data_IF_486874844378
#
_entry.id   IF_486874844378
#
_cell.length_a   1.000
_cell.length_b   1.000
_cell.length_c   1.000
_cell.angle_alpha   90.00
_cell.angle_beta   90.00
_cell.angle_gamma   90.00
#
_symmetry.space_group_name_H-M   'P 1'
#
loop_
_entity.id
_entity.type
_entity.pdbx_description
1 polymer ?
#
# COMPACT_ATOMS: atom_id res chain seq x y z
N UNK A 1 16.32 -3.74 3.05
CA UNK A 1 15.20 -3.47 3.69
C UNK A 1 14.99 -3.74 5.04
N UNK A 2 14.76 -2.97 5.60
CA UNK A 2 14.11 -2.84 7.40
C UNK A 2 12.94 -3.67 7.95
N UNK A 3 12.22 -3.02 6.91
CA UNK A 3 10.66 -3.41 7.32
C UNK A 3 9.55 -3.41 6.10
N UNK A 4 8.72 -4.80 5.64
CA UNK A 4 8.06 -4.69 5.02
C UNK A 4 6.77 -4.88 5.67
N UNK A 5 5.74 -3.70 4.55
CA UNK A 5 4.38 -4.00 5.03
C UNK A 5 3.32 -4.88 3.98
N UNK A 6 2.67 -5.31 4.49
CA UNK A 6 1.65 -6.06 3.77
C UNK A 6 0.35 -5.22 3.91
N UNK A 7 -0.23 -4.91 2.85
CA UNK A 7 -1.17 -3.75 1.92
C UNK A 7 -2.41 -4.92 2.30
N UNK A 8 -2.42 -6.15 1.64
CA UNK A 8 -2.90 -6.90 1.01
C UNK A 8 -2.48 -8.10 1.60
N UNK A 9 -3.22 -9.31 1.98
CA UNK A 9 -3.12 -10.51 3.07
C UNK A 9 -2.54 -11.47 1.72
N UNK A 10 -1.58 -12.03 2.20
CA UNK A 10 -1.35 -13.18 1.28
C UNK A 10 -2.01 -14.21 1.46
N UNK A 11 -2.61 -14.97 -0.11
CA UNK A 11 -3.13 -15.98 0.12
C UNK A 11 -2.96 -17.43 0.58
N UNK A 12 -1.80 -17.68 0.38
CA UNK A 12 -0.87 -19.17 1.09
C UNK A 12 0.48 -18.49 1.97
N UNK A 13 1.04 -19.61 2.36
CA UNK A 13 2.15 -19.16 3.54
C UNK A 13 3.68 -19.25 2.64
N UNK A 14 3.44 -19.35 1.69
CA UNK A 14 5.01 -19.46 0.62
C UNK A 14 4.85 -18.06 0.03
N UNK A 15 3.80 -17.49 -0.05
CA UNK A 15 3.39 -15.85 -0.73
C UNK A 15 3.90 -15.20 0.11
N UNK A 16 3.57 -15.74 2.03
CA UNK A 16 3.80 -14.68 3.04
C UNK A 16 5.14 -15.15 2.83
N UNK A 17 5.39 -15.62 2.98
CA UNK A 17 7.09 -16.28 3.74
C UNK A 17 7.89 -15.35 2.39
N UNK A 18 7.45 -15.86 1.18
CA UNK A 18 8.19 -14.62 0.11
C UNK A 18 8.44 -13.61 0.14
N UNK A 19 7.31 -12.72 0.40
CA UNK A 19 7.14 -11.27 0.63
C UNK A 19 7.80 -10.47 1.63
N UNK A 20 7.40 -11.57 3.38
CA UNK A 20 8.20 -11.36 4.86
C UNK A 20 9.55 -10.97 4.57
N UNK A 21 10.07 -12.13 3.84
CA UNK A 21 12.18 -13.07 3.71
C UNK A 21 12.51 -11.47 3.27
N UNK A 22 12.17 -10.80 2.87
CA UNK A 22 12.96 -9.33 1.79
C UNK A 22 13.84 -8.51 3.06
N UNK A 23 13.06 -8.84 4.38
CA UNK A 23 13.78 -7.88 5.18
C UNK A 23 15.90 -8.44 5.30
N UNK A 24 16.47 -7.59 6.29
CA UNK A 24 17.37 -8.33 6.93
C UNK A 24 18.79 -9.39 6.16
N UNK A 25 18.17 -9.06 4.91
CA UNK A 25 19.16 -9.64 4.10
C UNK A 25 20.95 -8.82 3.83
N UNK A 26 21.91 -9.39 4.41
CA UNK A 26 22.95 -9.11 3.85
C UNK A 26 23.43 -8.13 4.99
N UNK A 27 22.80 -8.08 6.24
CA UNK A 27 23.75 -7.10 7.79
C UNK A 27 23.68 -7.97 8.60
N UNK A 28 24.31 -9.21 8.25
CA UNK A 28 25.16 -10.07 9.59
C UNK A 28 24.62 -10.26 10.73
N UNK A 29 25.00 -11.13 11.56
CA UNK A 29 24.22 -12.05 12.42
C UNK A 29 23.40 -11.41 13.17
N UNK A 30 23.26 -10.53 13.29
CA UNK A 30 22.03 -9.20 14.06
C UNK A 30 20.76 -8.39 13.26
N UNK A 31 20.75 -8.63 12.09
CA UNK A 31 19.97 -8.09 10.97
C UNK A 31 18.76 -8.24 11.95
N UNK A 32 18.09 -7.27 12.06
CA UNK A 32 16.79 -7.35 12.53
C UNK A 32 15.82 -6.79 11.03
N UNK A 33 14.28 -6.95 11.21
CA UNK A 33 13.81 -6.98 9.81
C UNK A 33 12.02 -7.27 10.75
N UNK A 34 11.52 -6.03 10.06
CA UNK A 34 9.57 -5.96 10.73
C UNK A 34 9.06 -6.34 9.71
N UNK A 35 8.39 -6.94 9.63
CA UNK A 35 6.96 -7.36 8.68
C UNK A 35 5.42 -6.63 9.87
N UNK A 36 4.95 -5.57 9.22
CA UNK A 36 3.53 -5.49 9.96
C UNK A 36 2.75 -5.51 8.24
N UNK A 37 1.80 -6.25 8.94
CA UNK A 37 0.40 -6.48 8.06
C UNK A 37 -0.90 -5.66 8.54
N UNK A 38 -1.55 -4.83 7.55
CA UNK A 38 -2.57 -4.50 7.80
C UNK A 38 -3.81 -5.26 6.73
N UNK A 39 -4.81 -5.69 8.30
CA UNK A 39 -5.50 -7.11 8.22
C UNK A 39 -6.79 -6.57 8.12
N UNK A 40 -7.74 -6.70 7.22
CA UNK A 40 -9.41 -6.22 6.71
C UNK A 40 -9.88 -7.13 8.23
N UNK A 41 -11.29 -6.95 8.45
CA UNK A 41 -11.89 -7.80 9.29
C UNK A 41 -12.27 -9.05 8.34
N UNK A 42 -12.35 -8.99 7.29
CA UNK A 42 -12.68 -9.93 6.43
C UNK A 42 -11.48 -11.19 6.21
N UNK A 43 -10.34 -10.98 6.25
CA UNK A 43 -8.55 -11.48 6.11
C UNK A 43 -8.32 -11.91 7.40
N UNK A 44 -8.36 -11.82 8.32
CA UNK A 44 -7.97 -12.13 9.85
C UNK A 44 -7.84 -13.75 9.89
N UNK A 45 -8.95 -13.97 9.50
CA UNK A 45 -9.27 -16.18 9.61
C UNK A 45 -8.22 -16.30 8.87
N UNK A 46 -8.55 -15.70 7.67
CA UNK A 46 -7.21 -16.39 6.34
C UNK A 46 -5.41 -16.08 6.93
N UNK A 47 -5.33 -14.72 7.30
CA UNK A 47 -3.97 -14.63 8.26
C UNK A 47 -3.73 -14.70 9.44
N UNK A 48 -4.27 -15.47 10.38
CA UNK A 48 -4.27 -16.26 11.59
C UNK A 48 -3.66 -17.71 10.76
N UNK A 49 -4.43 -18.30 9.91
CA UNK A 49 -4.42 -19.59 9.37
C UNK A 49 -2.68 -19.69 9.37
N UNK A 50 -2.05 -18.58 8.25
CA UNK A 50 -0.90 -18.72 7.78
C UNK A 50 0.22 -18.40 9.27
N UNK A 51 -0.35 -18.14 9.73
CA UNK A 51 0.37 -17.44 10.98
C UNK A 51 1.13 -18.49 11.76
N UNK A 52 -0.36 -19.15 12.57
CA UNK A 52 -0.60 -20.58 12.74
C UNK A 52 0.61 -21.59 11.92
N UNK A 53 0.38 -21.59 10.54
CA UNK A 53 1.38 -22.52 10.04
C UNK A 53 2.76 -22.68 10.18
N UNK A 54 3.28 -21.22 10.09
CA UNK A 54 4.66 -21.21 10.64
C UNK A 54 5.02 -20.83 11.64
N UNK A 55 3.85 -20.86 12.95
CA UNK A 55 4.40 -20.47 14.22
C UNK A 55 4.75 -19.58 14.79
N UNK A 56 4.10 -18.37 14.03
CA UNK A 56 4.75 -17.46 14.33
C UNK A 56 4.08 -16.73 15.07
N UNK A 57 3.99 -15.30 16.01
CA UNK A 57 2.78 -14.79 16.52
C UNK A 57 3.23 -13.31 16.70
N UNK A 58 2.29 -12.99 15.91
CA UNK A 58 2.43 -10.87 15.53
C UNK A 58 1.22 -10.44 16.74
N UNK A 59 1.94 -9.43 17.26
CA UNK A 59 1.62 -8.42 18.34
C UNK A 59 0.60 -7.55 17.55
N UNK A 60 -0.77 -7.45 18.34
CA UNK A 60 -1.21 -6.41 17.32
C UNK A 60 -1.36 -4.99 17.73
N UNK A 61 -0.73 -4.15 17.04
CA UNK A 61 -0.70 -2.78 17.09
C UNK A 61 -1.79 -2.42 17.02
N UNK A 62 -2.14 -1.09 18.49
CA UNK A 62 -3.64 -0.35 18.26
C UNK A 62 -3.06 1.47 18.15
N UNK A 63 -2.94 1.24 16.65
CA UNK A 63 -3.14 2.91 16.54
C UNK A 63 -4.13 3.79 17.06
N UNK A 64 -3.51 4.58 17.52
CA UNK A 64 -4.48 6.17 17.79
C UNK A 64 -4.74 6.45 16.96
N UNK A 65 -6.48 6.47 16.40
CA UNK A 65 -7.28 6.93 15.75
C UNK A 65 -7.04 8.34 15.65
N UNK A 66 -6.27 9.11 16.25
CA UNK A 66 -6.42 10.93 16.33
C UNK A 66 -5.24 10.71 15.14
N UNK A 67 -3.92 10.24 15.32
CA UNK A 67 -2.85 10.29 14.16
C UNK A 67 -3.73 10.11 12.58
N UNK A 68 -4.69 9.23 12.53
CA UNK A 68 -4.96 8.47 11.35
C UNK A 68 -6.27 9.85 10.83
N UNK A 69 -6.39 10.62 11.46
CA UNK A 69 -7.47 12.02 11.19
C UNK A 69 -7.22 13.10 10.35
N UNK A 70 -5.80 13.34 10.92
CA UNK A 70 -4.68 14.02 10.14
C UNK A 70 -4.23 13.76 9.14
N UNK A 71 -3.74 12.28 8.51
CA UNK A 71 -3.54 11.88 7.53
C UNK A 71 -4.24 11.68 6.73
N UNK A 72 -5.80 11.46 7.27
CA UNK A 72 -7.02 11.09 6.13
C UNK A 72 -7.13 12.38 5.48
N UNK A 73 -7.25 13.19 6.52
CA UNK A 73 -7.49 14.70 5.96
C UNK A 73 -6.35 14.93 4.57
N UNK A 74 -5.03 15.23 4.75
CA UNK A 74 -4.01 15.20 3.64
C UNK A 74 -3.99 14.24 2.61
N UNK A 75 -4.32 12.96 2.75
CA UNK A 75 -4.59 11.93 1.88
C UNK A 75 -5.54 12.38 1.02
N UNK A 76 -7.31 12.81 1.69
CA UNK A 76 -8.22 13.41 0.71
C UNK A 76 -8.12 14.97 -0.28
N UNK A 77 -7.10 15.67 0.77
CA UNK A 77 -6.25 16.45 -0.33
C UNK A 77 -5.96 16.08 -1.41
N UNK A 78 -4.51 15.77 -1.44
CA UNK A 78 -3.99 15.20 -1.86
C UNK A 78 -4.45 14.38 -3.59
N UNK A 79 -5.54 13.43 -2.92
CA UNK A 79 -6.02 13.24 -3.82
C UNK A 79 -7.12 13.91 -4.57
N UNK A 80 -7.74 15.01 -3.99
CA UNK A 80 -8.70 15.96 -5.07
C UNK A 80 -7.85 16.58 -6.02
N UNK A 81 -6.26 17.28 -5.78
CA UNK A 81 -5.55 17.57 -6.55
C UNK A 81 -5.24 16.61 -7.33
N UNK A 82 -4.90 15.82 -7.32
CA UNK A 82 -4.18 14.37 -8.31
C UNK A 82 -5.87 14.55 -9.29
N UNK A 83 -7.01 14.42 -8.85
CA UNK A 83 -8.43 14.78 -9.60
C UNK A 83 -7.91 15.97 -10.55
N UNK A 84 -8.13 17.06 -9.73
CA UNK A 84 -8.18 18.46 -11.10
C UNK A 84 -7.22 18.08 -11.61
N UNK A 85 -5.73 17.67 -11.73
CA UNK A 85 -4.67 17.73 -12.39
C UNK A 85 -5.16 16.90 -13.37
N UNK A 86 -5.31 15.61 -13.34
CA UNK A 86 -6.17 14.74 -14.08
C UNK A 86 -7.05 15.60 -15.18
N UNK A 87 -7.74 15.75 -14.74
CA UNK A 87 -8.74 16.57 -15.27
C UNK A 87 -8.84 17.85 -16.51
N UNK A 88 -7.74 18.76 -16.02
CA UNK A 88 -7.31 19.87 -16.67
C UNK A 88 -6.79 18.99 -17.61
N UNK A 89 -6.00 18.22 -17.41
CA UNK A 89 -4.72 17.37 -18.61
C UNK A 89 -5.97 16.88 -19.36
N UNK A 90 -6.92 16.08 -19.27
CA UNK A 90 -7.95 15.59 -19.84
C UNK A 90 -8.63 16.60 -21.06
N UNK A 91 -8.99 17.96 -20.69
CA UNK A 91 -9.51 19.03 -21.06
C UNK A 91 -8.68 19.89 -22.15
N UNK A 92 -7.33 20.06 -21.77
CA UNK A 92 -6.24 20.19 -22.74
C UNK A 92 -6.15 19.35 -23.64
N UNK A 93 -5.85 17.96 -23.63
CA UNK A 93 -5.75 17.08 -24.42
C UNK A 93 -6.92 17.24 -25.73
N UNK A 94 -7.96 17.22 -25.26
CA UNK A 94 -9.22 17.85 -26.02
C UNK A 94 -9.17 18.78 -27.00
N UNK A 95 -8.41 20.11 -26.18
CA UNK A 95 -8.67 21.32 -26.52
C UNK A 95 -7.54 21.48 -27.92
N UNK A 96 -6.56 20.44 -27.30
CA UNK A 96 -5.54 20.26 -28.82
C UNK A 96 -5.60 19.56 -29.41
N UNK A 97 -6.50 18.43 -29.55
CA UNK A 97 -7.07 17.35 -30.70
C UNK A 97 -7.72 18.80 -31.57
N UNK A 98 -8.89 19.05 -30.92
CA UNK A 98 -9.80 20.10 -31.75
C UNK A 98 -9.29 21.34 -32.66
N UNK A 99 -8.09 21.86 -31.88
CA UNK A 99 -7.47 23.05 -32.68
C UNK A 99 -6.54 22.52 -33.76
N UNK A 100 -5.60 21.05 -33.57
CA UNK A 100 -5.08 20.48 -34.58
C UNK A 100 -5.95 20.15 -35.37
N UNK A 101 -7.07 19.56 -35.42
CA UNK A 101 -8.06 19.30 -36.19
C UNK A 101 -8.55 20.35 -37.09
N UNK A 102 -9.17 21.91 -36.25
CA UNK A 102 -9.07 22.80 -37.68
C UNK A 102 -8.15 23.38 -38.62
N UNK A 103 -6.80 23.30 -37.75
CA UNK A 103 -5.47 23.91 -38.58
C UNK A 103 -5.32 23.00 -39.93
N UNK A 104 -5.67 21.88 -39.59
CA UNK A 104 -5.39 20.86 -40.72
C UNK A 104 -6.20 20.90 -42.24
N UNK A 105 -7.34 21.66 -42.16
CA UNK A 105 -8.69 21.90 -43.28
C UNK A 105 -8.59 23.14 -43.59
#
# INVERSE_FOLDING_TARGET
>A
VSSVVHYDIARSVDTFVHRSGRTARGVGPNAVGSSISLIAPAEDKAHSKILESIGVRFETLRIDGRLLAGAQERANLASKILQFDQDERKKQSNNQWFIKKQSNN
#
